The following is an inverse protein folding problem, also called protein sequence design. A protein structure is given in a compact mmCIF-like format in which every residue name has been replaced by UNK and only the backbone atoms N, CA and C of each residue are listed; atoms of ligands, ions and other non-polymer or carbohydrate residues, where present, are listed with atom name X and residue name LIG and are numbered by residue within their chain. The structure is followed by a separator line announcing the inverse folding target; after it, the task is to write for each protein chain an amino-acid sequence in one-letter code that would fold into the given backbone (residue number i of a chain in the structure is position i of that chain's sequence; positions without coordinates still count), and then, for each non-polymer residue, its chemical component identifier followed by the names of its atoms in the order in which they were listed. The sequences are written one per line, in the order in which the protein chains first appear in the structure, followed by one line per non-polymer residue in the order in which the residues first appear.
data_IF_233922033311
#
_entry.id   IF_233922033311
#
_cell.length_a   1.000
_cell.length_b   1.000
_cell.length_c   1.000
_cell.angle_alpha   90.00
_cell.angle_beta   90.00
_cell.angle_gamma   90.00
#
_symmetry.space_group_name_H-M   'P 1'
#
loop_
_entity.id
_entity.type
_entity.pdbx_description
1 polymer ?
#
# COMPACT_ATOMS: atom_id res chain seq x y z
N UNK A 1 -2.70 9.92 17.78
CA UNK A 1 -1.53 9.44 16.30
C UNK A 1 -0.49 10.42 15.33
N UNK A 2 0.59 9.82 15.03
CA UNK A 2 1.79 10.10 14.78
C UNK A 2 1.82 9.80 13.17
N UNK A 3 2.21 10.40 11.92
CA UNK A 3 2.23 10.58 11.00
C UNK A 3 3.77 10.53 10.67
N UNK A 4 4.21 9.91 9.51
CA UNK A 4 5.74 9.15 9.26
C UNK A 4 5.60 9.18 7.24
N UNK A 5 6.45 9.58 6.89
CA UNK A 5 7.15 10.02 5.56
C UNK A 5 6.34 8.32 4.68
N UNK A 6 7.09 7.50 5.59
CA UNK A 6 6.99 6.07 4.97
C UNK A 6 6.88 5.17 5.91
N UNK A 7 6.74 3.63 5.55
CA UNK A 7 6.85 2.59 6.72
C UNK A 7 8.03 2.16 6.83
N UNK A 8 9.10 2.66 6.65
CA UNK A 8 10.87 2.65 6.89
C UNK A 8 10.90 3.45 8.18
N UNK A 9 10.31 4.54 7.99
CA UNK A 9 10.33 5.85 9.42
C UNK A 9 9.28 4.87 10.38
N UNK A 10 8.24 4.43 10.49
CA UNK A 10 7.33 3.95 11.32
C UNK A 10 8.22 3.01 12.22
N UNK A 11 8.45 1.89 11.71
CA UNK A 11 9.55 0.62 12.14
C UNK A 11 10.24 1.37 12.62
N UNK A 12 11.41 2.37 12.67
CA UNK A 12 12.55 3.06 13.05
C UNK A 12 12.25 3.51 14.65
N UNK A 13 11.25 4.22 14.11
CA UNK A 13 10.14 4.83 15.71
C UNK A 13 9.15 4.19 16.54
N UNK A 14 9.19 2.58 16.02
CA UNK A 14 8.86 1.48 17.15
C UNK A 14 10.39 0.92 17.56
N UNK A 15 11.47 0.81 16.46
CA UNK A 15 12.53 0.21 17.42
C UNK A 15 13.29 1.38 18.12
N UNK A 16 13.21 2.79 18.19
CA UNK A 16 13.15 3.87 18.88
C UNK A 16 12.58 3.69 20.15
N UNK A 17 11.26 2.96 20.15
CA UNK A 17 10.32 2.67 21.33
C UNK A 17 9.31 4.19 21.59
N UNK A 18 8.94 4.99 20.74
CA UNK A 18 8.21 6.34 20.38
C UNK A 18 6.61 5.60 19.74
N UNK A 19 6.27 4.72 19.23
CA UNK A 19 4.67 4.02 19.22
C UNK A 19 5.44 2.83 19.20
N UNK A 20 4.08 1.85 19.28
CA UNK A 20 4.47 0.34 19.78
C UNK A 20 3.81 -0.34 18.62
N UNK A 21 2.80 0.67 17.64
CA UNK A 21 1.78 0.14 16.64
C UNK A 21 1.41 0.95 15.55
N UNK A 22 2.20 0.42 14.47
CA UNK A 22 2.46 1.22 13.22
C UNK A 22 1.05 1.10 12.17
N UNK A 23 0.90 1.48 11.20
CA UNK A 23 0.18 1.00 9.51
C UNK A 23 1.16 1.55 8.71
N UNK A 24 1.25 0.31 7.90
CA UNK A 24 2.33 0.35 7.01
C UNK A 24 1.62 -0.15 5.42
N UNK A 25 2.00 0.12 4.42
CA UNK A 25 1.72 -0.21 3.07
C UNK A 25 2.58 -1.25 2.60
N UNK A 26 2.44 -1.67 1.75
CA UNK A 26 3.16 -3.44 1.14
C UNK A 26 4.66 -2.70 0.86
N UNK A 27 5.22 -1.53 0.55
CA UNK A 27 6.65 -1.40 0.02
C UNK A 27 7.39 -2.10 1.23
N UNK A 28 6.91 -1.67 2.66
CA UNK A 28 7.53 -1.52 3.59
C UNK A 28 7.61 -3.21 4.30
N UNK A 29 6.49 -4.34 3.50
CA UNK A 29 6.60 -5.45 4.41
C UNK A 29 7.79 -6.12 4.68
N UNK A 30 8.61 -5.75 2.82
CA UNK A 30 10.14 -6.28 3.33
C UNK A 30 10.77 -6.32 4.63
N UNK A 31 10.88 -5.30 4.97
CA UNK A 31 11.50 -5.48 6.41
C UNK A 31 10.70 -5.85 7.03
N UNK A 32 9.06 -6.72 7.40
CA UNK A 32 8.56 -7.49 8.15
C UNK A 32 9.34 -8.85 7.62
N UNK A 33 9.98 -9.17 6.64
CA UNK A 33 10.17 -10.58 6.26
C UNK A 33 11.31 -10.87 6.91
N UNK A 34 12.31 -9.19 6.63
CA UNK A 34 14.09 -9.27 7.38
C UNK A 34 13.56 -9.61 8.88
N UNK A 35 12.23 -9.45 9.39
CA UNK A 35 12.43 -9.69 10.88
C UNK A 35 12.58 -8.41 11.99
N UNK A 36 12.46 -7.32 11.48
CA UNK A 36 12.16 -5.80 11.90
C UNK A 36 10.69 -5.74 12.59
N UNK A 37 9.59 -6.04 12.36
CA UNK A 37 8.45 -5.98 12.67
C UNK A 37 7.87 -7.27 12.49
N UNK A 38 6.68 -7.61 12.97
CA UNK A 38 5.59 -8.22 13.08
C UNK A 38 4.16 -7.53 12.49
N UNK A 39 3.59 -8.40 11.02
CA UNK A 39 2.28 -8.18 11.18
C UNK A 39 1.29 -8.46 11.67
N UNK A 40 0.57 -7.59 12.70
CA UNK A 40 -0.72 -8.04 13.49
C UNK A 40 -1.73 -7.78 12.83
N UNK A 41 -2.16 -7.23 11.73
CA UNK A 41 -3.41 -7.57 10.92
C UNK A 41 -3.08 -7.56 9.67
N UNK A 42 -3.77 -8.10 8.81
CA UNK A 42 -4.20 -7.34 7.35
C UNK A 42 -5.20 -6.59 7.17
N UNK A 43 -5.18 -5.30 6.64
CA UNK A 43 -6.06 -4.14 6.72
C UNK A 43 -7.00 -4.19 5.07
N UNK A 44 -6.12 -4.07 4.45
CA UNK A 44 -6.94 -4.02 3.10
C UNK A 44 -5.95 -4.15 2.02
N UNK A 45 -6.88 -4.53 0.87
CA UNK A 45 -5.76 -4.97 -0.56
C UNK A 45 -5.79 -3.46 -1.31
N UNK A 46 -5.01 -2.82 -1.62
CA UNK A 46 -4.96 -1.55 -2.10
C UNK A 46 -5.12 -1.84 -3.67
N UNK A 47 -5.72 -0.59 -4.20
CA UNK A 47 -5.98 -0.41 -5.59
C UNK A 47 -5.80 1.41 -5.78
N UNK A 48 -4.70 1.78 -4.87
CA UNK A 48 -4.05 3.22 -4.96
C UNK A 48 -3.47 3.48 -5.79
N UNK A 49 -2.21 2.54 -5.89
CA UNK A 49 -1.00 3.03 -6.58
C UNK A 49 -1.77 2.67 -8.22
N UNK A 50 -0.87 3.92 -8.67
CA UNK A 50 -1.21 3.84 -10.03
C UNK A 50 -0.04 4.59 -11.02
N UNK A 51 -0.13 3.89 -12.28
CA UNK A 51 1.23 5.28 -13.41
C UNK A 51 -0.17 5.95 -14.32
N UNK A 52 0.02 6.91 -14.07
CA UNK A 52 -0.32 8.30 -14.55
C UNK A 52 0.31 8.62 -16.09
N UNK A 53 -0.59 8.57 -16.88
CA UNK A 53 0.34 9.44 -18.30
C UNK A 53 -0.31 10.33 -18.37
N UNK A 54 0.04 11.00 -19.47
CA UNK A 54 0.36 12.77 -20.27
C UNK A 54 -0.49 12.22 -21.66
N UNK A 55 -1.57 12.45 -21.88
CA UNK A 55 -1.94 12.27 -22.95
C UNK A 55 -1.37 13.18 -24.25
N UNK A 56 -1.18 14.81 -23.69
CA UNK A 56 -0.25 15.74 -24.44
C UNK A 56 1.48 15.50 -24.89
N UNK A 57 1.71 14.36 -24.09
CA UNK A 57 3.52 13.66 -24.20
C UNK A 57 2.81 12.35 -25.28
N UNK A 58 1.78 12.22 -25.47
CA UNK A 58 1.88 10.76 -26.43
C UNK A 58 2.05 9.53 -25.55
N UNK A 59 1.81 9.90 -23.95
CA UNK A 59 1.50 8.78 -23.33
C UNK A 59 -0.07 8.37 -22.77
N UNK A 60 -0.52 6.89 -23.36
CA UNK A 60 -1.99 6.48 -23.07
C UNK A 60 -2.07 4.82 -23.23
N UNK A 61 -0.46 4.59 -23.19
CA UNK A 61 -0.55 3.38 -22.51
C UNK A 61 0.91 3.06 -21.92
N UNK A 62 0.80 1.71 -21.49
CA UNK A 62 2.01 1.09 -20.32
C UNK A 62 3.14 0.91 -21.60
N UNK A 63 2.96 0.44 -23.07
CA UNK A 63 3.91 0.73 -23.95
C UNK A 63 4.31 1.68 -24.41
N UNK A 64 3.21 2.95 -24.07
CA UNK A 64 4.26 4.56 -24.53
C UNK A 64 5.19 4.55 -23.54
N UNK A 65 5.37 4.14 -22.12
CA UNK A 65 6.53 4.68 -21.79
C UNK A 65 7.80 4.64 -22.25
N UNK A 66 8.25 3.88 -23.25
CA UNK A 66 9.55 3.63 -23.67
C UNK A 66 10.11 5.24 -23.94
N UNK A 67 11.45 5.39 -23.56
CA UNK A 67 11.92 6.89 -23.74
C UNK A 67 11.56 7.84 -22.81
N UNK A 68 10.82 7.79 -21.98
CA UNK A 68 9.72 8.96 -21.09
C UNK A 68 10.58 9.24 -19.58
N UNK A 69 10.12 9.75 -19.66
CA UNK A 69 10.51 10.43 -18.03
C UNK A 69 9.50 10.45 -16.64
N UNK A 70 9.33 9.25 -15.76
CA UNK A 70 9.18 8.86 -14.87
C UNK A 70 8.89 9.40 -13.72
N UNK A 71 8.57 9.94 -13.25
CA UNK A 71 8.42 10.40 -11.70
C UNK A 71 7.87 9.00 -10.97
N UNK A 72 9.01 8.66 -9.95
CA UNK A 72 8.92 7.54 -9.20
C UNK A 72 9.38 7.80 -7.40
N UNK A 73 8.87 6.93 -6.60
CA UNK A 73 8.88 7.18 -5.12
C UNK A 73 9.53 6.13 -4.72
N UNK A 74 10.82 6.08 -4.94
CA UNK A 74 11.79 5.42 -4.24
C UNK A 74 10.88 4.48 -2.81
N UNK A 75 11.56 3.11 -3.00
CA UNK A 75 10.87 2.05 -1.80
C UNK A 75 9.50 2.07 -1.36
N UNK A 76 8.63 2.94 -2.08
CA UNK A 76 7.47 2.94 -1.95
C UNK A 76 6.69 1.62 -2.36
N UNK A 77 5.44 1.35 -2.17
CA UNK A 77 4.49 0.34 -3.10
C UNK A 77 4.35 0.67 -4.63
N UNK A 78 4.30 1.87 -5.07
CA UNK A 78 4.36 1.95 -6.35
C UNK A 78 5.44 2.10 -7.66
N UNK A 79 6.32 1.59 -6.46
CA UNK A 79 7.85 0.85 -7.26
C UNK A 79 7.27 -0.41 -8.35
N UNK A 80 6.66 -1.05 -7.27
CA UNK A 80 6.03 -2.29 -7.20
C UNK A 80 5.17 -2.56 -9.55
N UNK A 81 4.62 -1.50 -8.82
CA UNK A 81 3.65 -1.05 -10.07
C UNK A 81 3.96 -1.24 -11.25
N UNK A 82 4.88 -0.05 -11.25
CA UNK A 82 6.06 0.26 -12.24
C UNK A 82 6.79 -1.18 -12.25
N UNK A 83 7.62 -1.72 -12.08
CA UNK A 83 8.01 -2.70 -11.99
C UNK A 83 7.32 -3.96 -13.25
N UNK A 84 6.60 -4.38 -12.66
CA UNK A 84 5.38 -5.05 -13.27
C UNK A 84 4.84 -4.77 -14.69
N UNK A 85 4.62 -2.90 -14.40
CA UNK A 85 4.41 -2.88 -15.63
C UNK A 85 5.58 -2.80 -16.90
N UNK A 86 6.35 -2.57 -17.02
CA UNK A 86 7.40 -2.35 -17.46
C UNK A 86 7.88 -3.92 -18.32
N UNK A 87 8.21 -5.21 -17.42
CA UNK A 87 8.28 -5.97 -17.73
C UNK A 87 7.04 -6.79 -18.60
N UNK A 88 6.30 -6.39 -18.25
CA UNK A 88 4.80 -7.26 -19.05
C UNK A 88 4.65 -6.36 -20.41
N UNK A 89 4.86 -5.22 -20.45
CA UNK A 89 5.18 -4.69 -22.10
C UNK A 89 6.75 -4.86 -22.66
N UNK A 90 8.14 -5.96 -21.37
CA UNK A 90 8.74 -5.97 -22.30
C UNK A 90 9.97 -4.95 -22.47
N UNK A 91 9.78 -3.80 -21.68
CA UNK A 91 10.36 -2.44 -21.54
C UNK A 91 11.16 -2.82 -20.33
N UNK A 92 12.79 -2.78 -20.64
CA UNK A 92 13.36 -2.51 -19.72
C UNK A 92 13.97 -1.27 -19.15
N UNK A 93 14.66 -1.61 -17.96
CA UNK A 93 14.70 -0.01 -16.90
C UNK A 93 15.75 1.25 -17.82
N UNK A 94 16.76 0.92 -18.55
CA UNK A 94 17.77 1.24 -19.38
C UNK A 94 16.95 1.87 -20.54
N UNK A 95 15.88 2.00 -20.70
CA UNK A 95 15.04 2.33 -21.89
C UNK A 95 13.82 3.20 -21.15
N UNK A 96 13.51 3.39 -20.45
CA UNK A 96 12.80 5.05 -19.22
C UNK A 96 14.04 5.52 -18.37
N UNK A 97 13.81 7.04 -18.12
CA UNK A 97 14.40 7.97 -17.31
C UNK A 97 13.04 8.02 -15.99
N UNK A 98 14.02 6.88 -14.89
CA UNK A 98 13.05 7.10 -13.43
C UNK A 98 13.68 8.52 -12.80
N UNK A 99 12.79 9.09 -12.23
CA UNK A 99 13.05 10.16 -11.50
C UNK A 99 12.55 9.86 -10.21
N UNK A 100 13.66 9.83 -9.30
CA UNK A 100 12.85 9.87 -7.80
C UNK A 100 12.65 10.92 -7.25
N UNK A 101 11.33 10.96 -6.72
CA UNK A 101 10.95 12.59 -6.40
C UNK A 101 9.84 12.19 -5.08
N UNK A 102 9.21 13.17 -4.34
CA UNK A 102 8.48 13.44 -3.41
C UNK A 102 7.00 13.28 -4.16
N UNK A 103 6.29 12.18 -3.74
CA UNK A 103 4.80 12.52 -4.63
C UNK A 103 4.22 13.68 -4.82
N UNK A 104 4.24 14.52 -3.83
CA UNK A 104 3.73 16.46 -4.34
C UNK A 104 4.75 16.78 -5.38
N UNK A 105 5.84 16.63 -4.98
CA UNK A 105 6.73 17.22 -6.98
C UNK A 105 6.32 16.05 -7.68
N UNK A 106 5.81 14.94 -7.76
CA UNK A 106 5.79 14.28 -9.06
C UNK A 106 4.26 15.11 -9.82
N UNK A 107 3.36 15.49 -8.83
CA UNK A 107 2.01 16.27 -9.11
C UNK A 107 2.82 17.36 -9.84
N UNK A 108 3.36 18.27 -9.13
CA UNK A 108 3.65 19.35 -9.73
C UNK A 108 4.58 18.93 -10.91
N UNK A 109 5.27 18.16 -11.25
CA UNK A 109 6.38 18.09 -12.24
C UNK A 109 5.28 17.76 -13.87
N UNK A 110 4.43 16.55 -13.53
CA UNK A 110 3.80 16.39 -14.41
C UNK A 110 2.56 17.59 -14.87
N UNK A 111 1.91 18.23 -14.07
CA UNK A 111 1.29 19.56 -13.98
C UNK A 111 2.07 20.68 -14.94
N UNK A 112 3.46 20.83 -14.68
CA UNK A 112 4.18 21.88 -15.54
C UNK A 112 4.53 21.15 -16.74
N UNK A 113 4.45 19.41 -17.72
CA UNK A 113 4.57 19.27 -18.38
C UNK A 113 5.92 18.60 -18.01
N UNK A 114 7.33 18.52 -17.31
CA UNK A 114 8.79 18.25 -17.00
C UNK A 114 8.71 16.55 -16.43
N UNK A 115 7.82 15.80 -16.47
CA UNK A 115 7.38 14.74 -16.30
C UNK A 115 6.26 13.87 -17.39
N UNK A 116 6.79 12.98 -18.37
CA UNK A 116 5.95 12.35 -19.25
C UNK A 116 4.63 11.15 -18.54
N UNK A 117 5.28 10.94 -17.50
CA UNK A 117 4.07 9.91 -16.48
C UNK A 117 4.72 10.41 -14.94
N UNK A 118 4.08 9.50 -14.14
CA UNK A 118 3.89 9.70 -13.09
C UNK A 118 3.76 8.16 -12.08
N UNK A 119 4.29 7.45 -11.27
CA UNK A 119 4.28 6.85 -10.62
C UNK A 119 3.76 6.93 -9.10
N UNK A 120 2.46 6.64 -8.67
CA UNK A 120 2.19 7.55 -7.58
C UNK A 120 1.11 7.03 -6.57
N UNK A 121 0.79 7.22 -5.46
CA UNK A 121 -0.73 6.74 -4.75
C UNK A 121 -2.03 7.65 -4.55
N UNK A 122 -3.26 7.22 -4.10
CA UNK A 122 -4.10 7.97 -3.81
C UNK A 122 -3.56 8.74 -2.43
N UNK A 123 -3.77 10.11 -2.10
CA UNK A 123 -4.93 11.00 -2.92
C UNK A 123 -3.84 11.66 -4.44
N UNK A 124 -2.61 11.60 -4.23
CA UNK A 124 -1.80 12.10 -5.46
C UNK A 124 -2.34 12.09 -6.98
N UNK A 125 -2.78 10.81 -6.71
CA UNK A 125 -3.62 10.57 -8.69
C UNK A 125 -4.41 10.70 -8.62
N UNK A 126 -5.26 11.00 -7.92
CA UNK A 126 -6.54 12.22 -8.14
C UNK A 126 -5.90 13.56 -8.35
N UNK A 127 -5.11 14.03 -7.46
CA UNK A 127 -4.36 15.69 -7.81
C UNK A 127 -3.80 15.54 -9.38
N UNK A 128 -3.03 14.40 -9.49
CA UNK A 128 -2.49 14.39 -10.94
C UNK A 128 -3.69 14.14 -11.95
N UNK A 129 -4.45 13.60 -11.82
CA UNK A 129 -5.75 13.69 -12.93
C UNK A 129 -6.33 14.75 -13.09
N UNK A 130 -6.94 15.38 -11.56
CA UNK A 130 -7.47 16.60 -12.04
C UNK A 130 -6.48 17.57 -12.61
N UNK A 131 -4.87 17.57 -12.05
CA UNK A 131 -4.34 18.84 -12.57
C UNK A 131 -4.53 18.47 -14.06
N UNK A 132 -4.27 17.83 -14.43
CA UNK A 132 -3.85 17.09 -16.04
C UNK A 132 -5.01 17.11 -16.80
N UNK A 133 -6.31 17.01 -15.98
CA UNK A 133 -7.64 17.71 -16.78
C UNK A 133 -7.69 16.19 -18.28
N UNK A 134 -8.47 16.75 -19.34
CA UNK A 134 -8.31 15.68 -20.27
C UNK A 134 -7.19 14.36 -20.65
N UNK A 135 -6.33 15.21 -20.76
CA UNK A 135 -4.50 14.73 -20.60
C UNK A 135 -4.34 14.00 -20.26
N UNK A 136 -4.95 13.53 -18.42
CA UNK A 136 -4.71 12.92 -17.79
C UNK A 136 -5.03 11.32 -17.83
N UNK A 137 -4.72 10.14 -17.90
CA UNK A 137 -4.71 8.83 -17.84
C UNK A 137 -4.14 7.58 -16.98
N UNK A 138 -4.95 7.21 -16.40
CA UNK A 138 -4.34 5.91 -15.62
C UNK A 138 -3.97 4.91 -16.71
N UNK A 139 -2.62 4.74 -16.55
CA UNK A 139 -2.44 3.43 -17.44
C UNK A 139 -1.98 1.97 -16.92
N UNK A 140 -1.77 2.12 -15.27
CA UNK A 140 -2.31 1.18 -15.13
C UNK A 140 -2.48 0.98 -13.28
N UNK A 141 -3.07 0.40 -12.59
CA UNK A 141 -2.91 0.36 -11.20
C UNK A 141 -3.08 -1.32 -10.19
N UNK A 142 -3.18 -1.08 -9.11
CA UNK A 142 -2.66 -2.49 -8.70
C UNK A 142 -3.77 -3.72 -9.19
N UNK A 143 -5.17 -3.61 -9.55
CA UNK A 143 -5.68 -4.26 -10.18
C UNK A 143 -5.75 -4.56 -11.44
N UNK A 144 -4.80 -4.24 -12.21
CA UNK A 144 -3.83 -4.45 -13.68
C UNK A 144 -3.33 -5.29 -13.44
N UNK A 145 -2.35 -5.79 -12.72
CA UNK A 145 -1.60 -6.88 -12.58
C UNK A 145 -1.88 -7.82 -11.17
N UNK A 146 -3.48 -8.14 -10.68
CA UNK A 146 -3.64 -9.04 -9.39
C UNK A 146 -3.40 -10.30 -8.97
N UNK A 147 -3.24 -10.78 -10.55
CA UNK A 147 -2.07 -12.41 -10.74
C UNK A 147 -1.10 -12.40 -10.69
N UNK A 148 -0.15 -11.36 -10.45
CA UNK A 148 1.38 -11.04 -10.23
C UNK A 148 1.63 -10.31 -8.85
N UNK A 149 0.90 -9.45 -8.29
CA UNK A 149 1.37 -8.71 -6.96
C UNK A 149 0.03 -9.33 -5.89
N UNK A 150 0.04 -8.65 -4.89
CA UNK A 150 -0.42 -8.37 -3.94
C UNK A 150 -0.34 -7.42 -2.92
N UNK A 151 -1.04 -6.16 -3.44
CA UNK A 151 -0.70 -5.01 -2.88
C UNK A 151 -0.94 -4.68 -1.39
N UNK A 152 -0.74 -5.43 -0.52
CA UNK A 152 -1.61 -5.51 1.14
C UNK A 152 -0.98 -4.41 1.86
N UNK A 153 -2.16 -3.41 2.35
CA UNK A 153 -1.51 -2.95 3.82
C UNK A 153 -1.81 -3.54 5.06
N UNK A 154 -0.99 -2.94 6.40
CA UNK A 154 -1.21 -4.11 7.55
C UNK A 154 -0.40 -3.09 8.98
N UNK A 155 -1.48 -3.42 9.91
CA UNK A 155 -1.00 -2.83 11.09
C UNK A 155 -0.01 -3.86 11.41
N UNK A 156 1.07 -3.75 12.26
CA UNK A 156 2.41 -4.06 12.35
C UNK A 156 2.87 -3.57 13.58
N UNK A 157 3.76 -4.36 14.72
CA UNK A 157 4.11 -4.23 15.78
C UNK A 157 5.77 -4.65 16.11
N UNK A 158 6.56 -4.51 17.16
CA UNK A 158 7.95 -5.41 17.20
C UNK A 158 7.75 -6.50 17.60
N UNK A 159 8.29 -7.68 17.03
CA UNK A 159 8.34 -9.01 17.02
C UNK A 159 8.57 -8.83 18.64
N UNK A 160 9.11 -8.08 19.36
CA UNK A 160 9.59 -8.30 21.02
C UNK A 160 8.32 -7.88 21.86
N UNK A 161 7.87 -7.07 21.24
CA UNK A 161 6.44 -5.97 21.59
C UNK A 161 5.38 -7.03 21.20
N UNK A 162 5.56 -7.60 20.69
CA UNK A 162 4.11 -9.08 20.27
C UNK A 162 4.16 -10.19 20.75
N UNK A 163 5.47 -10.12 21.53
CA UNK A 163 5.54 -11.32 22.72
C UNK A 163 5.54 -10.99 24.19
N UNK A 164 5.81 -9.92 24.20
CA UNK A 164 5.62 -9.45 25.76
C UNK A 164 4.15 -8.91 26.17
N UNK A 165 3.38 -8.15 25.11
CA UNK A 165 2.55 -7.41 25.50
C UNK A 165 1.48 -7.82 24.37
N UNK A 166 1.27 -9.45 24.09
CA UNK A 166 0.36 -10.17 23.63
C UNK A 166 -1.15 -9.55 23.43
N UNK A 167 -1.50 -9.56 24.99
CA UNK A 167 -2.87 -9.24 25.27
C UNK A 167 -3.17 -7.64 24.54
N UNK A 168 -2.32 -7.03 25.24
CA UNK A 168 -2.08 -5.31 24.15
C UNK A 168 -2.73 -5.78 22.80
N UNK A 169 -1.76 -6.44 21.59
CA UNK A 169 -1.68 -6.96 20.55
C UNK A 169 -3.16 -7.48 20.35
N UNK A 170 -3.66 -8.23 20.80
CA UNK A 170 -4.81 -8.61 20.91
C UNK A 170 -5.86 -7.98 20.75
N UNK A 171 -6.02 -7.21 22.05
CA UNK A 171 -7.06 -6.09 22.05
C UNK A 171 -7.29 -4.69 21.21
N UNK A 172 -6.04 -4.62 20.94
CA UNK A 172 -6.09 -3.52 19.40
C UNK A 172 -6.32 -4.91 18.61
N UNK A 173 -6.15 -5.65 18.10
CA UNK A 173 -6.65 -6.19 16.75
C UNK A 173 -7.93 -6.39 17.03
N UNK A 174 -8.94 -6.86 17.95
CA UNK A 174 -10.46 -6.95 18.43
C UNK A 174 -10.77 -5.20 17.70
N UNK A 175 -10.43 -4.27 18.58
CA UNK A 175 -10.89 -2.95 18.20
C UNK A 175 -11.02 -2.58 16.82
N UNK A 176 -9.54 -2.75 16.21
CA UNK A 176 -9.43 -2.59 14.79
C UNK A 176 -10.60 -3.53 13.75
N UNK A 177 -10.89 -4.49 14.38
CA UNK A 177 -12.12 -5.38 13.79
C UNK A 177 -13.12 -4.55 13.98
N UNK A 178 -13.40 -4.34 14.73
CA UNK A 178 -14.65 -3.57 14.85
C UNK A 178 -14.74 -2.02 13.81
N UNK A 179 -14.23 -1.71 13.63
CA UNK A 179 -13.72 -0.64 12.77
C UNK A 179 -13.56 -0.83 11.23
N UNK A 180 -13.08 -2.31 11.02
CA UNK A 180 -12.87 -2.13 9.57
C UNK A 180 -14.60 -2.96 9.28
N UNK A 181 -15.06 -3.97 10.30
CA UNK A 181 -16.65 -3.89 10.21
C UNK A 181 -17.29 -2.68 9.90
N UNK A 182 -17.54 -1.87 10.86
CA UNK A 182 -18.06 -0.49 10.79
C UNK A 182 -17.90 -0.07 9.68
N UNK A 183 -17.04 0.27 8.65
CA UNK A 183 -16.72 0.81 7.54
C UNK A 183 -17.24 -0.06 6.75
N UNK A 184 -17.02 -1.75 6.52
CA UNK A 184 -17.60 -2.06 5.63
C UNK A 184 -18.99 -2.01 5.31
N UNK A 185 -20.15 -1.44 6.16
CA UNK A 185 -21.13 -1.38 6.06
C UNK A 185 -21.32 0.41 5.17
N UNK A 186 -22.28 0.82 4.04
CA UNK A 186 -22.18 1.23 2.85
C UNK A 186 -22.81 2.63 3.65
N UNK A 187 -23.72 2.86 4.48
CA UNK A 187 -24.33 3.73 5.19
C UNK A 187 -23.43 4.18 6.26
N UNK A 188 -21.90 3.81 6.28
CA UNK A 188 -20.83 4.38 7.35
C UNK A 188 -19.99 4.90 6.65
N UNK A 189 -19.88 4.63 5.50
CA UNK A 189 -19.00 5.07 4.26
C UNK A 189 -18.51 6.82 4.85
N UNK A 190 -19.82 7.53 4.52
CA UNK A 190 -19.47 8.88 4.78
C UNK A 190 -19.06 9.74 5.70
N UNK A 191 -19.38 8.95 7.08
CA UNK A 191 -19.12 9.65 8.47
C UNK A 191 -17.50 8.79 8.80
N UNK A 192 -17.10 7.85 8.21
CA UNK A 192 -16.19 7.91 7.92
C UNK A 192 -15.00 8.32 7.38
N UNK A 193 -15.67 8.89 6.05
CA UNK A 193 -15.01 10.05 5.23
C UNK A 193 -14.47 11.27 6.09
N UNK A 194 -15.97 11.80 6.40
CA UNK A 194 -15.87 13.28 7.63
C UNK A 194 -15.25 12.69 8.60
N UNK A 195 -14.86 11.76 9.39
CA UNK A 195 -13.86 11.18 10.63
C UNK A 195 -12.29 11.29 9.73
N UNK A 196 -12.20 10.60 8.91
CA UNK A 196 -10.88 11.27 8.12
C UNK A 196 -10.36 12.51 7.67
N UNK A 197 -11.33 13.21 7.38
CA UNK A 197 -11.43 14.61 6.79
C UNK A 197 -11.00 15.28 8.35
N UNK A 198 -11.34 15.02 9.20
CA UNK A 198 -11.18 15.72 10.80
C UNK A 198 -9.77 15.60 11.43
N UNK A 199 -9.34 14.39 10.61
CA UNK A 199 -7.51 14.21 11.39
C UNK A 199 -6.83 14.34 10.62
N UNK A 200 -7.45 14.67 9.24
CA UNK A 200 -5.87 14.55 8.71
C UNK A 200 -6.32 16.42 7.71
N UNK A 201 -5.49 16.46 6.50
CA UNK A 201 -5.25 17.76 6.41
C UNK A 201 -6.70 17.11 4.36
N UNK A 202 -6.73 16.16 4.62
CA UNK A 202 -7.66 15.52 3.37
C UNK A 202 -9.16 16.15 3.26
N UNK A 203 -9.76 17.03 2.31
CA UNK A 203 -11.57 17.52 2.07
C UNK A 203 -12.17 16.27 2.03
N UNK A 204 -13.25 16.75 2.66
CA UNK A 204 -14.32 15.52 3.03
C UNK A 204 -14.50 14.86 1.48
N UNK A 205 -14.98 15.26 0.23
CA UNK A 205 -14.91 14.68 -0.85
C UNK A 205 -14.05 14.19 -1.41
N UNK A 206 -12.73 14.39 -1.28
CA UNK A 206 -11.59 13.55 -1.68
C UNK A 206 -11.22 12.66 -0.84
N UNK A 207 -11.85 12.21 0.67
CA UNK A 207 -11.51 11.35 1.62
C UNK A 207 -12.87 10.10 1.46
N UNK A 208 -13.84 10.77 0.82
CA UNK A 208 -14.31 9.86 0.49
C UNK A 208 -14.76 9.09 -0.67
N UNK A 209 -14.15 9.58 -1.61
CA UNK A 209 -13.70 9.44 -3.01
C UNK A 209 -12.43 7.80 -2.72
N UNK A 210 -11.59 8.25 -2.36
CA UNK A 210 -10.61 7.37 -1.63
C UNK A 210 -11.55 5.39 -1.25
N UNK A 211 -12.55 5.69 -0.59
CA UNK A 211 -13.63 4.37 -0.88
C UNK A 211 -13.24 3.39 -1.55
N UNK A 212 -12.86 3.94 -2.81
CA UNK A 212 -12.51 3.15 -4.20
C UNK A 212 -11.02 2.66 -4.27
N UNK A 213 -10.14 3.29 -3.32
CA UNK A 213 -8.61 2.85 -3.65
C UNK A 213 -8.36 1.39 -3.36
N UNK A 214 -9.53 0.63 -2.47
CA UNK A 214 -8.95 -0.67 -1.88
C UNK A 214 -9.94 -1.22 -1.82
N UNK A 215 -9.77 -2.83 -1.86
CA UNK A 215 -10.96 -3.71 -1.49
C UNK A 215 -10.38 -3.75 0.35
N UNK A 216 -11.53 -3.13 1.37
CA UNK A 216 -11.38 -3.04 2.44
C UNK A 216 -12.48 -4.05 3.08
N UNK A 217 -11.01 -4.84 4.17
CA UNK A 217 -11.99 -6.32 4.16
C UNK A 217 -12.27 -6.18 5.34
N UNK A 218 -12.96 -7.23 5.99
CA UNK A 218 -14.03 -7.38 7.12
C UNK A 218 -12.88 -8.07 8.15
N UNK A 219 -13.36 -8.41 9.44
CA UNK A 219 -12.60 -9.22 10.21
C UNK A 219 -13.10 -10.84 9.97
N UNK A 220 -14.47 -11.02 9.19
CA UNK A 220 -14.91 -12.55 9.10
C UNK A 220 -13.93 -12.82 7.48
N UNK A 221 -13.49 -11.61 6.84
CA UNK A 221 -12.65 -11.92 5.91
C UNK A 221 -11.28 -12.07 6.10
N UNK A 222 -10.59 -11.70 7.52
CA UNK A 222 -9.26 -11.66 8.25
C UNK A 222 -8.98 -12.72 8.55
N UNK A 223 -10.05 -13.26 9.44
CA UNK A 223 -10.11 -14.53 10.51
C UNK A 223 -10.06 -15.65 9.73
N UNK A 224 -11.24 -15.61 9.34
CA UNK A 224 -11.76 -17.24 7.94
C UNK A 224 -10.54 -17.47 7.29
N UNK A 225 -9.60 -16.64 6.46
CA UNK A 225 -8.79 -16.70 5.60
C UNK A 225 -7.37 -16.66 6.27
N UNK A 226 -7.24 -16.36 7.74
CA UNK A 226 -6.01 -16.88 8.46
C UNK A 226 -6.70 -18.19 9.25
N UNK A 227 -7.63 -18.98 9.09
CA UNK A 227 -7.34 -20.20 9.19
C UNK A 227 -7.20 -20.97 8.50
N UNK A 228 -8.08 -21.16 7.10
CA UNK A 228 -7.79 -21.08 5.77
C UNK A 228 -7.00 -20.89 4.74
N UNK A 229 -5.93 -20.54 5.97
CA UNK A 229 -4.75 -19.98 4.92
C UNK A 229 -4.25 -19.08 3.70
N UNK A 230 -5.75 -18.65 3.85
CA UNK A 230 -5.93 -17.44 2.27
C UNK A 230 -5.28 -16.16 2.62
N UNK A 231 -5.64 -15.67 4.37
CA UNK A 231 -3.95 -15.05 4.46
C UNK A 231 -2.50 -14.80 4.42
N UNK A 232 -2.15 -16.12 4.81
CA UNK A 232 -0.81 -16.78 4.53
C UNK A 232 -0.43 -16.46 2.90
N UNK A 233 -1.21 -17.00 2.10
CA UNK A 233 -1.45 -17.23 0.45
C UNK A 233 -0.94 -15.88 0.14
N UNK A 234 -1.50 -14.50 0.60
CA UNK A 234 -1.25 -13.23 0.27
C UNK A 234 -0.13 -12.92 -0.05
N UNK A 235 0.54 -13.02 1.61
CA UNK A 235 1.69 -12.93 2.03
C UNK A 235 3.05 -13.45 1.70
N UNK A 236 2.51 -15.43 1.18
CA UNK A 236 3.53 -15.83 0.15
C UNK A 236 3.68 -15.37 -0.96
N UNK A 237 2.86 -14.64 -1.98
CA UNK A 237 2.77 -13.58 -3.63
C UNK A 237 3.82 -12.78 -3.42
N UNK A 238 3.46 -12.44 -2.14
CA UNK A 238 4.13 -10.56 -1.79
C UNK A 238 5.53 -10.99 -1.44
N UNK A 239 6.07 -12.18 -1.09
CA UNK A 239 7.58 -12.41 -0.06
C UNK A 239 8.18 -12.85 -1.17
N UNK A 240 7.45 -13.94 -2.65
CA UNK A 240 7.80 -14.13 -3.93
C UNK A 240 8.14 -12.91 -4.79
N UNK A 241 7.29 -11.89 -4.91
CA UNK A 241 7.53 -10.79 -5.43
C UNK A 241 8.94 -9.95 -4.88
N UNK A 242 9.22 -9.77 -3.94
CA UNK A 242 10.59 -8.93 -3.32
C UNK A 242 11.63 -9.64 -3.59
N UNK A 243 11.46 -11.28 -3.21
CA UNK A 243 12.43 -12.04 -3.93
C UNK A 243 12.92 -11.96 -5.20
N UNK A 244 11.92 -11.90 -6.06
CA UNK A 244 11.99 -11.67 -7.81
C UNK A 244 12.64 -10.29 -8.00
N UNK A 245 12.30 -9.16 -7.30
CA UNK A 245 13.18 -7.67 -7.53
C UNK A 245 14.03 -7.61 -6.22
N UNK A 246 14.89 -8.94 -6.02
CA UNK A 246 15.96 -8.95 -5.09
C UNK A 246 16.18 -7.97 -3.86
N UNK A 247 14.96 -7.73 -3.58
CA UNK A 247 14.50 -6.93 -1.89
C UNK A 247 14.64 -7.84 -1.11
N UNK A 248 14.35 -9.31 -0.95
CA UNK A 248 14.70 -10.12 0.15
C UNK A 248 15.62 -11.53 -0.58
N UNK A 249 16.36 -11.55 0.03
CA UNK A 249 17.23 -13.00 -0.21
C UNK A 249 17.08 -14.39 -0.37
N UNK A 250 15.99 -14.21 0.69
CA UNK A 250 15.30 -15.66 0.55
C UNK A 250 13.90 -15.79 1.35
N UNK A 251 13.27 -16.93 1.21
CA UNK A 251 12.30 -17.41 1.88
C UNK A 251 12.11 -17.43 3.10
N UNK A 252 11.43 -17.26 3.91
CA UNK A 252 10.85 -17.03 5.30
C UNK A 252 9.93 -17.49 5.31
N UNK A 253 9.31 -18.62 6.07
CA UNK A 253 7.71 -19.09 6.77
C UNK A 253 7.08 -17.94 7.17
N UNK A 254 6.07 -18.12 6.45
CA UNK A 254 5.21 -16.54 6.89
C UNK A 254 4.63 -16.54 8.42
N UNK A 255 4.63 -17.53 9.49
CA UNK A 255 4.47 -17.59 10.67
C UNK A 255 5.57 -16.84 11.37
N UNK A 256 6.61 -16.25 10.99
CA UNK A 256 7.80 -15.73 11.73
C UNK A 256 7.43 -14.30 11.81
N UNK A 257 6.54 -13.49 10.46
CA UNK A 257 6.14 -12.47 10.76
C UNK A 257 5.06 -11.97 10.27
N UNK A 258 4.09 -13.22 10.45
CA UNK A 258 2.82 -12.79 10.15
C UNK A 258 2.24 -13.47 11.25
N UNK A 259 1.13 -12.22 12.60
CA UNK A 259 1.14 -13.16 13.48
C UNK A 259 -0.72 -13.90 13.12
N UNK A 260 -0.46 -15.36 12.67
CA UNK A 260 -2.07 -15.29 11.99
C UNK A 260 -2.55 -15.90 13.34
N UNK A 261 -1.90 -16.16 14.43
CA UNK A 261 -3.62 -16.61 15.60
C UNK A 261 -3.55 -15.58 16.29
N UNK A 262 -2.86 -14.49 16.09
CA UNK A 262 -3.65 -13.51 16.38
C UNK A 262 -4.73 -12.68 16.04
N UNK A 263 -4.95 -13.21 14.60
CA UNK A 263 -5.66 -12.36 13.84
C UNK A 263 -7.54 -13.81 13.98
N UNK A 264 -6.92 -14.74 14.52
CA UNK A 264 -7.86 -15.91 14.28
C UNK A 264 -8.51 -15.45 15.98
N UNK A 265 -7.61 -15.45 17.00
CA UNK A 265 -7.97 -15.31 18.14
C UNK A 265 -8.74 -14.41 18.08
N UNK A 266 -8.65 -12.87 17.62
CA UNK A 266 -9.27 -11.58 18.09
C UNK A 266 -10.80 -11.94 17.08
N UNK A 267 -11.07 -12.30 16.59
CA UNK A 267 -12.17 -12.72 16.42
C UNK A 267 -13.52 -13.61 16.94
N UNK A 268 -12.84 -14.55 17.79
CA UNK A 268 -13.34 -15.04 19.15
C UNK A 268 -13.83 -14.81 20.55
N UNK A 269 -15.06 -14.75 20.57
CA UNK A 269 -16.11 -13.51 21.50
C UNK A 269 -15.85 -14.79 22.89
#
# INVERSE_FOLDING_TARGET
LYEYANGLEIIKAMEEGKIDLGYIGNGAHKFCIKGRASIAIMSHLSNAEAIIGNRSHEVRTVADLRGKRIGNVENASSETILRIALETEGISHNEVEIINMKPEEIVAAMKKGTLDAGVIWSPYTLEALKGLGNDGVVLANNMSYSNKTASISSWITLPQYAREHADVVLRFTKAIYKGMNYRAIENNVKQVADWISEVTAIDKKSAYEQRRDAQWLTEGFVSVGAQKGDVARFYEIQQREFMEAGAVERSVPISRYVLLDNMKQAAQY
#
